data_IF_534219454319
#
_entry.id   IF_534219454319
#
_cell.length_a   1.000
_cell.length_b   1.000
_cell.length_c   1.000
_cell.angle_alpha   90.00
_cell.angle_beta   90.00
_cell.angle_gamma   90.00
#
_symmetry.space_group_name_H-M   'P 1'
#
loop_
_entity.id
_entity.type
_entity.pdbx_description
1 polymer ?
#
# COMPACT_ATOMS: atom_id res chain seq x y z
N UNK A 1 21.35 -45.06 -12.32
CA UNK A 1 22.78 -43.55 -12.50
C UNK A 1 21.12 -42.95 -12.16
N UNK A 2 21.42 -41.92 -11.54
CA UNK A 2 20.99 -40.95 -11.49
C UNK A 2 21.93 -39.58 -12.25
N UNK A 3 20.81 -39.13 -13.45
CA UNK A 3 21.68 -38.04 -14.24
C UNK A 3 21.02 -36.89 -13.10
N UNK A 4 22.26 -36.39 -12.88
CA UNK A 4 22.24 -34.93 -12.04
C UNK A 4 22.37 -33.93 -13.11
N UNK A 5 21.80 -33.48 -13.50
CA UNK A 5 21.59 -32.35 -14.53
C UNK A 5 21.63 -31.38 -14.23
N UNK A 6 22.69 -30.08 -13.99
CA UNK A 6 23.04 -28.88 -13.79
C UNK A 6 22.01 -27.94 -14.92
N UNK A 7 21.00 -27.32 -14.91
CA UNK A 7 20.13 -26.53 -15.28
C UNK A 7 20.68 -25.50 -16.42
N UNK A 8 21.94 -24.80 -15.52
CA UNK A 8 22.62 -24.35 -15.79
C UNK A 8 24.03 -24.35 -17.44
N UNK A 9 23.93 -25.54 -17.43
CA UNK A 9 24.83 -26.11 -18.84
C UNK A 9 23.86 -26.69 -19.92
N UNK A 10 22.43 -26.67 -19.99
CA UNK A 10 21.83 -26.44 -21.07
C UNK A 10 21.30 -24.93 -21.22
N UNK A 11 22.26 -24.27 -22.17
CA UNK A 11 22.28 -22.69 -22.68
C UNK A 11 21.15 -22.71 -23.83
N UNK A 12 20.15 -23.29 -23.33
CA UNK A 12 18.36 -23.31 -24.42
C UNK A 12 17.87 -21.98 -23.26
N UNK A 13 16.86 -21.17 -23.87
CA UNK A 13 15.48 -20.48 -23.77
C UNK A 13 14.76 -21.64 -23.77
N UNK A 14 13.93 -22.21 -22.55
CA UNK A 14 12.86 -23.01 -22.65
C UNK A 14 11.55 -22.06 -23.58
N UNK A 15 11.64 -20.57 -22.98
CA UNK A 15 10.64 -19.86 -23.64
C UNK A 15 10.55 -19.99 -25.27
N UNK A 16 11.87 -20.55 -25.58
CA UNK A 16 12.01 -20.56 -27.08
C UNK A 16 11.52 -21.98 -27.82
N UNK A 17 10.35 -22.36 -28.40
CA UNK A 17 10.07 -23.40 -28.89
C UNK A 17 10.79 -24.07 -29.42
N UNK A 18 11.15 -23.06 -30.80
CA UNK A 18 11.78 -22.89 -32.06
C UNK A 18 13.28 -23.81 -31.54
N UNK A 19 13.81 -23.71 -30.40
CA UNK A 19 15.07 -24.13 -29.73
C UNK A 19 15.27 -25.00 -29.48
N UNK A 20 14.13 -25.54 -28.36
CA UNK A 20 13.71 -26.81 -27.55
C UNK A 20 13.57 -27.97 -28.73
N UNK A 21 12.43 -27.26 -29.94
CA UNK A 21 12.17 -28.50 -30.97
C UNK A 21 13.64 -28.64 -31.60
N UNK A 22 14.66 -27.90 -32.09
CA UNK A 22 15.99 -28.06 -32.47
C UNK A 22 16.61 -28.69 -31.77
N UNK A 23 16.53 -28.82 -30.37
CA UNK A 23 17.51 -29.28 -29.85
C UNK A 23 17.01 -30.55 -29.88
N UNK A 24 16.03 -31.01 -29.26
CA UNK A 24 15.37 -32.29 -29.11
C UNK A 24 15.46 -33.14 -30.78
N UNK A 25 15.58 -32.69 -31.62
CA UNK A 25 15.64 -33.13 -33.22
C UNK A 25 17.55 -33.54 -33.75
N UNK A 26 17.85 -32.92 -33.03
CA UNK A 26 19.67 -32.90 -33.71
C UNK A 26 20.99 -33.36 -32.34
N UNK A 27 19.82 -33.61 -31.10
CA UNK A 27 20.76 -34.23 -29.96
C UNK A 27 20.44 -35.65 -29.84
N UNK A 28 21.11 -36.42 -29.26
CA UNK A 28 21.24 -37.86 -28.45
C UNK A 28 20.23 -38.01 -27.65
N UNK A 29 19.55 -39.20 -27.09
CA UNK A 29 18.58 -39.77 -26.55
C UNK A 29 19.12 -39.18 -25.13
N UNK A 30 20.27 -39.40 -24.75
CA UNK A 30 20.67 -38.92 -23.13
C UNK A 30 20.67 -37.38 -23.08
N UNK A 31 21.02 -36.31 -24.16
CA UNK A 31 20.72 -35.45 -23.94
C UNK A 31 19.48 -34.70 -24.06
N UNK A 32 18.02 -35.05 -25.10
CA UNK A 32 17.40 -35.43 -24.91
C UNK A 32 16.31 -35.54 -23.33
N UNK A 33 16.68 -36.82 -23.05
CA UNK A 33 16.07 -36.73 -21.62
C UNK A 33 16.75 -36.18 -20.26
N UNK A 34 17.68 -35.30 -20.45
CA UNK A 34 18.34 -34.31 -19.82
C UNK A 34 17.62 -32.89 -19.96
N UNK A 35 17.09 -32.48 -21.19
CA UNK A 35 16.43 -31.50 -21.53
C UNK A 35 14.45 -31.56 -21.00
N UNK A 36 14.21 -32.80 -21.02
CA UNK A 36 13.20 -33.24 -20.53
C UNK A 36 13.00 -33.00 -18.95
N UNK A 37 14.00 -33.83 -18.42
CA UNK A 37 13.69 -33.54 -16.69
C UNK A 37 13.86 -31.71 -16.55
N UNK A 38 15.27 -31.23 -17.27
CA UNK A 38 15.04 -29.94 -16.74
C UNK A 38 13.47 -29.19 -17.14
N UNK A 39 13.09 -29.47 -17.87
CA UNK A 39 11.93 -28.55 -18.41
C UNK A 39 11.00 -28.87 -17.46
N UNK A 40 10.69 -30.08 -16.96
CA UNK A 40 9.90 -30.36 -15.86
C UNK A 40 10.02 -30.04 -14.56
N UNK A 41 11.40 -29.67 -14.12
CA UNK A 41 12.13 -29.00 -13.02
C UNK A 41 11.85 -27.29 -13.65
N UNK A 42 11.73 -26.68 -14.60
CA UNK A 42 11.39 -25.41 -14.36
C UNK A 42 10.02 -25.21 -14.55
N UNK A 43 9.23 -25.92 -15.32
CA UNK A 43 7.65 -26.37 -15.09
C UNK A 43 7.12 -25.64 -13.54
N UNK A 44 7.84 -26.86 -12.49
CA UNK A 44 7.51 -26.67 -10.68
C UNK A 44 8.30 -25.58 -10.61
N UNK A 45 8.95 -25.05 -10.83
CA UNK A 45 9.49 -23.63 -10.24
C UNK A 45 8.75 -22.71 -10.81
N UNK A 46 8.33 -22.09 -12.05
CA UNK A 46 7.96 -21.25 -12.31
C UNK A 46 5.86 -21.77 -11.81
N UNK A 47 5.57 -22.75 -11.52
CA UNK A 47 4.15 -23.12 -10.41
C UNK A 47 4.28 -22.42 -9.36
N UNK A 48 5.61 -22.86 -9.04
CA UNK A 48 5.81 -22.27 -6.96
C UNK A 48 5.44 -20.70 -7.22
N UNK A 49 6.26 -20.34 -7.92
CA UNK A 49 6.48 -18.40 -8.17
C UNK A 49 4.70 -17.99 -9.00
N UNK A 50 4.18 -18.51 -9.41
CA UNK A 50 2.47 -18.69 -9.40
C UNK A 50 1.58 -18.63 -8.20
N UNK A 51 1.83 -19.90 -7.56
CA UNK A 51 1.47 -20.28 -6.26
C UNK A 51 1.61 -18.98 -4.93
N UNK A 52 3.30 -18.28 -5.57
CA UNK A 52 3.38 -17.54 -3.91
C UNK A 52 3.14 -16.00 -4.81
N UNK A 53 2.77 -16.21 -5.68
CA UNK A 53 2.15 -14.79 -6.32
C UNK A 53 0.46 -14.63 -6.28
N UNK A 54 0.01 -15.65 -6.47
CA UNK A 54 -1.74 -15.53 -5.70
C UNK A 54 -1.76 -15.04 -4.54
N UNK A 55 -1.14 -16.30 -3.78
CA UNK A 55 -1.15 -16.10 -1.98
C UNK A 55 -0.93 -14.40 -1.59
N UNK A 56 -0.20 -13.71 -2.47
CA UNK A 56 0.25 -12.78 -1.91
C UNK A 56 -1.22 -11.66 -2.17
N UNK A 57 -1.39 -11.94 -3.62
CA UNK A 57 -2.35 -11.56 -4.23
C UNK A 57 -4.22 -11.33 -3.21
N UNK A 58 -3.85 -12.74 -2.65
CA UNK A 58 -5.22 -13.20 -2.20
C UNK A 58 -4.67 -12.38 -0.56
N UNK A 59 -3.71 -12.00 0.10
CA UNK A 59 -3.43 -11.88 1.35
C UNK A 59 -3.43 -9.85 1.06
N UNK A 60 -3.34 -9.93 -0.12
CA UNK A 60 -3.16 -7.89 -0.35
C UNK A 60 -4.74 -7.52 -0.63
N UNK A 61 -6.01 -8.69 -1.20
CA UNK A 61 -6.89 -8.22 -1.25
C UNK A 61 -8.13 -8.76 0.09
N UNK A 62 -7.31 -9.59 0.62
CA UNK A 62 -8.15 -9.47 2.44
C UNK A 62 -7.80 -8.04 3.21
N UNK A 63 -6.38 -7.93 3.34
CA UNK A 63 -5.90 -6.18 4.05
C UNK A 63 -6.96 -5.69 2.93
N UNK A 64 -7.09 -5.50 1.89
CA UNK A 64 -7.91 -4.21 1.47
C UNK A 64 -9.28 -4.11 1.85
N UNK A 65 -9.88 -5.35 1.79
CA UNK A 65 -11.14 -5.65 2.42
C UNK A 65 -11.64 -5.17 3.56
N UNK A 66 -10.69 -5.63 4.72
CA UNK A 66 -10.38 -5.27 6.32
C UNK A 66 -10.56 -3.39 6.17
N UNK A 67 -9.23 -3.61 5.47
CA UNK A 67 -9.42 -1.62 5.16
C UNK A 67 -10.45 -0.79 5.08
N UNK A 68 -11.00 -1.43 3.92
CA UNK A 68 -12.50 -0.83 3.39
C UNK A 68 -13.94 -1.07 4.57
N UNK A 69 -13.81 -1.81 4.94
CA UNK A 69 -14.96 -2.17 5.92
C UNK A 69 -14.58 -1.40 7.33
N UNK A 70 -13.44 -0.96 7.58
CA UNK A 70 -12.78 -0.18 8.94
C UNK A 70 -12.75 1.14 7.95
N UNK A 71 -12.68 1.76 7.29
CA UNK A 71 -13.10 2.69 6.20
C UNK A 71 -13.93 3.53 6.54
N UNK A 72 -15.02 2.03 6.39
CA UNK A 72 -16.86 2.38 6.70
C UNK A 72 -17.36 2.51 8.12
N UNK A 73 -16.83 1.97 8.95
CA UNK A 73 -17.21 2.19 10.10
C UNK A 73 -16.49 3.81 10.53
N UNK A 74 -15.05 3.86 10.08
CA UNK A 74 -14.62 5.37 10.25
C UNK A 74 -15.14 6.57 9.84
N UNK A 75 -15.96 6.40 8.84
CA UNK A 75 -17.06 7.53 8.01
C UNK A 75 -18.24 7.25 8.91
N UNK A 76 -18.85 6.28 9.47
CA UNK A 76 -20.32 6.27 10.56
C UNK A 76 -20.09 6.88 11.60
N UNK A 77 -18.78 6.36 12.17
CA UNK A 77 -18.33 7.15 13.44
C UNK A 77 -18.41 8.26 13.52
N UNK A 78 -17.25 8.82 12.43
CA UNK A 78 -17.33 10.30 12.33
C UNK A 78 -18.67 11.39 11.91
N UNK A 79 -19.29 10.57 11.19
CA UNK A 79 -20.40 11.24 11.33
C UNK A 79 -21.75 11.69 12.55
N UNK A 80 -21.31 10.35 13.26
CA UNK A 80 -21.80 10.64 14.59
C UNK A 80 -20.94 11.27 15.65
N UNK A 81 -20.12 12.44 15.52
CA UNK A 81 -19.00 13.11 15.94
C UNK A 81 -18.19 12.22 17.14
N UNK A 82 -18.27 10.84 16.81
CA UNK A 82 -16.92 9.82 17.26
C UNK A 82 -15.80 10.30 17.23
N UNK A 83 -14.81 9.61 17.72
CA UNK A 83 -13.53 10.21 17.50
C UNK A 83 -12.85 8.84 16.47
N UNK A 84 -12.22 9.16 15.11
CA UNK A 84 -11.76 8.28 14.20
C UNK A 84 -10.86 7.55 15.00
N UNK A 85 -11.25 6.05 14.90
CA UNK A 85 -10.48 4.91 15.08
C UNK A 85 -9.15 4.78 14.37
N UNK A 86 -8.08 4.06 14.81
CA UNK A 86 -6.83 4.39 14.12
C UNK A 86 -6.83 3.80 12.82
N UNK A 87 -5.84 4.38 11.83
CA UNK A 87 -5.89 3.77 10.35
C UNK A 87 -6.16 2.53 10.17
N UNK A 88 -6.99 2.35 9.30
CA UNK A 88 -6.94 0.69 9.03
C UNK A 88 -5.52 0.15 8.10
N UNK A 89 -5.44 -1.12 8.38
CA UNK A 89 -3.86 -1.77 8.23
C UNK A 89 -3.95 -1.72 6.59
N UNK A 90 -2.99 -1.77 6.19
CA UNK A 90 -2.65 -1.98 4.49
C UNK A 90 -1.35 -2.72 4.38
N UNK A 91 -1.39 -4.01 4.15
CA UNK A 91 -0.16 -4.77 4.05
C UNK A 91 0.35 -5.70 5.41
N UNK A 92 -0.79 -5.63 6.67
CA UNK A 92 -0.26 -6.20 8.06
C UNK A 92 0.49 -4.84 8.72
N UNK A 93 0.54 -3.83 8.17
CA UNK A 93 1.36 -2.43 8.99
C UNK A 93 0.76 -1.29 8.81
N UNK A 94 0.19 -0.99 10.27
CA UNK A 94 -0.54 0.28 10.27
C UNK A 94 -0.20 1.96 10.52
N UNK A 95 1.34 1.77 9.85
CA UNK A 95 2.40 2.83 9.65
C UNK A 95 3.65 2.66 8.50
N UNK A 96 3.91 3.30 7.86
CA UNK A 96 4.99 3.58 7.13
C UNK A 96 5.91 2.90 7.13
N UNK A 97 7.00 2.39 6.59
CA UNK A 97 8.38 2.09 7.32
C UNK A 97 8.73 3.10 7.56
N UNK A 98 9.76 2.97 8.84
CA UNK A 98 10.81 3.78 9.25
C UNK A 98 10.27 5.06 10.16
N UNK A 99 8.59 5.25 9.66
CA UNK A 99 8.22 6.59 10.78
C UNK A 99 8.20 6.60 12.23
N UNK A 100 8.95 7.92 12.67
CA UNK A 100 9.34 7.85 14.07
C UNK A 100 7.73 8.08 14.79
N UNK A 101 8.21 7.75 16.11
CA UNK A 101 7.01 7.09 16.96
C UNK A 101 6.09 8.57 17.06
N UNK A 102 6.69 9.87 16.88
CA UNK A 102 5.28 10.99 16.83
C UNK A 102 4.59 11.34 16.00
N UNK A 103 4.83 10.21 15.03
CA UNK A 103 4.22 10.31 13.66
C UNK A 103 3.41 9.62 13.41
N UNK A 104 3.57 8.37 14.24
CA UNK A 104 2.86 6.91 13.72
C UNK A 104 1.02 7.26 13.76
N UNK A 105 0.63 8.08 14.66
CA UNK A 105 -0.71 8.19 14.80
C UNK A 105 -1.35 9.36 14.80
N UNK A 106 -1.43 9.90 13.89
CA UNK A 106 -2.35 11.43 13.19
C UNK A 106 -3.81 10.82 13.36
N UNK A 107 -4.39 11.54 14.10
CA UNK A 107 -6.12 11.07 14.30
C UNK A 107 -7.24 12.08 13.46
N UNK A 108 -6.71 13.58 13.05
CA UNK A 108 -7.12 14.47 12.24
C UNK A 108 -6.83 14.81 11.25
N UNK A 109 -7.41 15.56 9.94
CA UNK A 109 -7.01 15.94 9.19
C UNK A 109 -5.66 17.06 9.01
N UNK A 110 -5.69 18.31 10.24
CA UNK A 110 -4.61 18.87 10.60
C UNK A 110 -3.54 18.34 10.96
N UNK A 111 -3.46 16.67 11.57
CA UNK A 111 -2.21 16.41 12.11
C UNK A 111 -1.57 15.78 10.75
N UNK A 112 -2.73 15.35 9.68
CA UNK A 112 -1.78 14.82 8.64
C UNK A 112 -1.17 16.03 8.14
N UNK A 113 -1.81 17.32 7.73
CA UNK A 113 -1.42 18.26 6.61
C UNK A 113 0.00 19.09 7.37
N UNK A 114 0.12 18.91 9.12
CA UNK A 114 1.14 19.11 9.35
C UNK A 114 2.18 18.42 9.69
N UNK A 115 2.45 17.29 9.23
CA UNK A 115 3.50 16.28 9.35
C UNK A 115 4.44 17.19 8.39
N UNK A 116 5.69 17.05 8.78
CA UNK A 116 6.86 17.01 8.14
C UNK A 116 6.89 16.09 6.08
N UNK A 117 7.25 17.52 5.41
CA UNK A 117 6.89 17.05 4.07
C UNK A 117 7.39 15.30 3.77
N UNK A 118 8.70 15.03 4.23
CA UNK A 118 9.05 13.62 4.53
C UNK A 118 8.23 12.51 5.00
N UNK A 119 7.75 12.74 6.54
CA UNK A 119 6.46 12.08 6.97
C UNK A 119 5.10 12.24 5.83
N UNK A 120 4.70 13.04 5.30
CA UNK A 120 3.51 13.40 4.71
C UNK A 120 3.54 12.67 3.38
N UNK A 121 5.10 12.42 2.54
CA UNK A 121 5.09 11.73 1.35
C UNK A 121 4.73 10.19 1.82
N UNK A 122 5.63 9.65 3.14
CA UNK A 122 5.46 8.69 3.31
C UNK A 122 4.15 7.74 3.62
N UNK A 123 3.68 8.85 4.21
CA UNK A 123 2.09 8.22 4.34
C UNK A 123 1.35 8.29 3.39
N UNK A 124 1.71 9.45 2.15
CA UNK A 124 0.48 9.32 1.32
C UNK A 124 0.99 8.05 0.45
N UNK A 125 2.22 7.90 0.13
CA UNK A 125 2.98 6.76 -0.78
C UNK A 125 2.54 5.45 -0.24
N UNK A 126 2.45 5.39 1.10
CA UNK A 126 1.66 4.20 1.92
C UNK A 126 0.30 3.79 1.20
N UNK A 127 -0.45 4.88 1.18
CA UNK A 127 -1.64 4.64 0.17
C UNK A 127 -1.84 4.47 -0.85
N UNK A 128 -0.91 5.05 -1.53
CA UNK A 128 -1.18 5.61 -3.12
C UNK A 128 0.20 5.66 -3.81
N UNK A 129 0.87 4.24 -3.61
CA UNK A 129 2.11 3.86 -4.14
C UNK A 129 2.46 4.16 -5.69
N UNK A 130 1.26 3.91 -6.34
CA UNK A 130 1.33 4.28 -7.57
C UNK A 130 1.37 5.93 -8.05
N UNK A 131 1.88 6.58 -7.14
CA UNK A 131 1.81 8.33 -7.47
C UNK A 131 3.35 8.49 -6.87
N UNK A 132 4.20 7.33 -6.52
CA UNK A 132 6.25 7.89 -6.32
C UNK A 132 6.55 8.57 -7.56
N UNK A 133 6.30 8.30 -8.81
CA UNK A 133 7.11 9.45 -9.93
C UNK A 133 6.19 10.83 -10.07
N UNK A 134 5.65 11.09 -9.44
CA UNK A 134 4.51 12.24 -9.62
C UNK A 134 4.36 12.76 -8.36
N UNK A 135 5.23 12.02 -7.07
CA UNK A 135 4.51 12.73 -5.76
C UNK A 135 5.01 14.12 -5.50
N UNK A 136 5.69 15.05 -6.33
CA UNK A 136 6.30 16.63 -6.32
C UNK A 136 5.17 17.32 -6.72
N UNK A 137 4.30 16.53 -7.47
CA UNK A 137 3.19 17.66 -8.29
C UNK A 137 1.68 17.80 -7.53
N UNK A 138 1.60 17.20 -6.38
CA UNK A 138 0.78 16.90 -5.01
C UNK A 138 1.38 17.94 -4.34
N UNK A 139 0.49 19.16 -3.96
CA UNK A 139 0.48 19.98 -2.66
C UNK A 139 0.18 19.03 -1.44
N UNK A 140 0.92 19.37 0.02
CA UNK A 140 0.47 19.08 0.98
C UNK A 140 -0.99 18.59 1.40
N UNK A 141 -1.82 19.34 0.84
CA UNK A 141 -3.36 19.89 1.29
C UNK A 141 -3.51 18.49 0.18
N UNK A 142 -3.53 18.24 -1.27
CA UNK A 142 -3.77 17.18 -1.85
C UNK A 142 -3.34 15.87 -1.40
N UNK A 143 -2.66 15.49 -0.40
CA UNK A 143 -1.95 14.57 -0.30
C UNK A 143 -2.25 14.20 1.22
N UNK A 144 -2.82 15.49 2.05
CA UNK A 144 -3.30 14.86 3.05
C UNK A 144 -4.86 15.06 3.08
N UNK A 145 -5.43 15.54 1.75
CA UNK A 145 -6.86 14.89 1.53
C UNK A 145 -6.91 13.48 1.25
N UNK A 146 -6.22 13.27 0.25
CA UNK A 146 -5.74 11.76 -0.40
C UNK A 146 -5.80 10.94 0.71
N UNK A 147 -4.86 11.07 2.06
CA UNK A 147 -4.94 10.11 3.19
C UNK A 147 -6.25 10.32 3.73
N UNK A 148 -6.59 11.60 4.29
CA UNK A 148 -7.94 11.26 4.71
C UNK A 148 -9.35 10.66 4.73
N UNK A 149 -9.81 10.95 3.27
CA UNK A 149 -10.17 9.96 2.18
C UNK A 149 -10.28 8.59 2.72
N UNK A 150 -8.98 8.02 2.39
CA UNK A 150 -8.58 6.49 2.20
C UNK A 150 -9.11 6.52 3.94
N UNK A 151 -8.41 6.66 4.93
CA UNK A 151 -8.57 6.17 6.00
C UNK A 151 -10.14 6.30 6.46
N UNK A 152 -10.97 6.84 5.79
CA UNK A 152 -12.32 7.43 6.02
C UNK A 152 -12.86 8.63 6.96
N UNK A 153 -12.17 9.60 6.91
CA UNK A 153 -12.34 10.76 7.79
C UNK A 153 -13.20 11.54 6.98
N UNK A 154 -14.41 12.41 7.49
CA UNK A 154 -15.51 13.49 7.12
C UNK A 154 -15.11 14.10 6.58
N UNK A 155 -15.30 14.69 5.65
CA UNK A 155 -15.01 16.06 4.94
C UNK A 155 -15.80 17.53 5.63
N UNK A 156 -16.51 17.55 6.45
CA UNK A 156 -17.02 18.39 7.48
C UNK A 156 -15.76 18.31 8.69
N UNK A 157 -14.50 17.74 8.38
CA UNK A 157 -13.63 17.81 9.83
C UNK A 157 -11.99 18.44 9.00
N UNK A 158 -12.24 18.48 7.62
CA UNK A 158 -11.19 19.61 7.09
C UNK A 158 -11.16 20.85 7.41
N UNK A 159 -11.55 20.85 8.64
CA UNK A 159 -11.30 23.08 8.72
C UNK A 159 -10.07 23.52 7.66
N UNK A 160 -11.18 24.11 6.74
CA UNK A 160 -10.29 24.57 5.84
C UNK A 160 -9.93 26.42 6.51
N UNK A 161 -8.68 26.47 7.16
CA UNK A 161 -8.58 27.71 7.62
C UNK A 161 -8.33 28.78 6.57
N UNK A 162 -9.39 29.48 6.07
CA UNK A 162 -9.12 30.69 5.05
C UNK A 162 -8.52 31.34 5.33
N UNK A 163 -7.77 31.45 6.77
CA UNK A 163 -7.14 32.70 7.35
C UNK A 163 -5.61 32.24 7.15
N UNK A 164 -4.54 31.03 6.82
CA UNK A 164 -3.42 31.03 7.26
C UNK A 164 -2.71 30.23 6.37
N UNK A 165 -2.56 30.79 4.89
CA UNK A 165 -1.52 30.76 4.30
C UNK A 165 -0.16 29.98 4.87
N UNK A 166 0.38 28.81 4.50
CA UNK A 166 1.24 28.23 4.62
C UNK A 166 2.54 29.02 5.56
N UNK A 167 2.55 29.19 6.84
CA UNK A 167 3.70 29.68 7.76
C UNK A 167 3.85 29.03 9.34
N UNK A 168 4.32 28.10 9.72
CA UNK A 168 4.78 27.83 10.89
C UNK A 168 4.00 26.94 11.84
N UNK A 169 3.70 25.81 12.30
CA UNK A 169 3.90 24.94 13.41
C UNK A 169 4.84 24.02 13.52
N UNK A 170 5.94 24.63 13.47
CA UNK A 170 7.28 23.49 14.22
C UNK A 170 7.21 24.36 15.71
N UNK A 171 6.86 23.67 16.68
CA UNK A 171 7.35 24.46 18.50
C UNK A 171 5.79 25.08 18.63
N UNK A 172 4.99 23.98 19.37
CA UNK A 172 4.86 24.21 20.79
C UNK A 172 3.16 23.15 21.55
N UNK A 173 3.58 22.18 22.42
CA UNK A 173 2.97 21.80 22.91
C UNK A 173 3.72 22.20 24.65
N UNK A 174 2.76 22.77 25.53
CA UNK A 174 1.24 22.45 26.23
C UNK A 174 0.80 23.94 26.30
N UNK A 175 -1.00 23.53 26.48
CA UNK A 175 -1.49 24.10 28.10
C UNK A 175 -2.69 24.11 27.85
N UNK A 176 -3.55 23.09 28.45
CA UNK A 176 -4.55 23.86 28.87
C UNK A 176 -5.96 24.71 28.34
N UNK A 177 -7.09 24.48 28.15
CA UNK A 177 -8.47 24.53 28.52
C UNK A 177 -9.48 24.59 27.76
N UNK A 178 -10.79 23.93 28.57
CA UNK A 178 -11.79 23.74 28.03
C UNK A 178 -12.66 24.85 27.28
N UNK A 179 -13.62 24.51 27.00
CA UNK A 179 -14.96 25.61 26.11
C UNK A 179 -14.96 26.10 24.86
N UNK A 180 -15.75 25.27 23.73
CA UNK A 180 -16.71 26.03 23.05
C UNK A 180 -17.96 25.18 22.85
N UNK A 181 -19.23 24.70 22.79
CA UNK A 181 -20.24 24.37 22.47
C UNK A 181 -20.66 25.10 21.75
N UNK A 182 -21.00 25.10 20.62
CA UNK A 182 -22.25 25.47 20.71
C UNK A 182 -22.39 25.53 18.77
N UNK A 183 -23.68 24.86 18.40
CA UNK A 183 -24.99 25.00 17.17
C UNK A 183 -24.58 24.56 15.44
N UNK A 184 -25.00 23.72 15.08
CA UNK A 184 -26.69 24.20 14.32
C UNK A 184 -27.20 22.55 14.73
N UNK A 185 -28.56 22.64 15.38
CA UNK A 185 -29.21 21.51 14.59
C UNK A 185 -30.55 22.70 14.28
N UNK A 186 -31.03 23.05 13.06
CA UNK A 186 -32.40 23.33 12.57
C UNK A 186 -32.47 22.89 11.06
N UNK A 187 -33.96 22.53 10.65
CA UNK A 187 -34.77 22.38 10.02
C UNK A 187 -34.53 20.49 9.16
N UNK A 188 -35.35 19.84 9.65
CA UNK A 188 -36.60 19.61 8.14
C UNK A 188 -37.84 19.23 9.49
N UNK A 189 -38.97 19.82 9.25
CA UNK A 189 -40.41 19.11 9.08
C UNK A 189 -40.69 19.22 7.72
#
# INVERSE_FOLDING_TARGET
MTLTINLQDLNIDFGDQDQVIQYMNTHSQEEVQALEVALCEDAIRMSSEIVQTIDKMIEDSKASEVSFMQHLANVYISSMGGKAISPPSKRGKKFPDGMPKKYRNPRTFQQYISLPTKHLNAWFLFYKPEHEADIDTFSSFQKAKAIWEFIGGHPDQIEVNEAQGVTAFAEALPTTSTTAKRRIIERVV
#
